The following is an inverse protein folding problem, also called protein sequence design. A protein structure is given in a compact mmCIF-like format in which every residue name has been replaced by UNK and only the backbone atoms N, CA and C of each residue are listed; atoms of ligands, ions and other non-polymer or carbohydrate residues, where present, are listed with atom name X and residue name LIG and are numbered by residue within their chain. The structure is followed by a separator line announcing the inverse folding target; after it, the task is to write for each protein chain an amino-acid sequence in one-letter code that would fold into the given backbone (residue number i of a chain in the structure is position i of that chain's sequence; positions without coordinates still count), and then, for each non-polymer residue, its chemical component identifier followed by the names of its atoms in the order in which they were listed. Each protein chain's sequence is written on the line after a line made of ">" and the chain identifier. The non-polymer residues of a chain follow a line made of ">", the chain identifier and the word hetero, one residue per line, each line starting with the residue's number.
data_IF_519563222404
#
_entry.id   IF_519563222404
#
_cell.length_a   1.000
_cell.length_b   1.000
_cell.length_c   1.000
_cell.angle_alpha   90.00
_cell.angle_beta   90.00
_cell.angle_gamma   90.00
#
_symmetry.space_group_name_H-M   'P 1'
#
loop_
_entity.id
_entity.type
_entity.pdbx_description
1 polymer ?
#
# COMPACT_ATOMS: atom_id res chain seq x y z
N UNK A 1 -17.60 -15.97 2.38
CA UNK A 1 -16.98 -15.98 3.54
C UNK A 1 -17.29 -14.54 4.30
N UNK A 2 -16.85 -13.97 5.63
CA UNK A 2 -17.40 -12.96 5.76
C UNK A 2 -16.27 -11.67 5.13
N UNK A 3 -16.57 -10.42 4.59
CA UNK A 3 -16.36 -9.55 3.79
C UNK A 3 -15.36 -9.00 5.12
N UNK A 4 -13.83 -8.57 4.16
CA UNK A 4 -12.43 -8.22 4.89
C UNK A 4 -12.70 -6.85 5.08
N UNK A 5 -12.57 -6.28 6.26
CA UNK A 5 -12.07 -5.02 6.77
C UNK A 5 -10.91 -4.55 6.44
N UNK A 6 -10.65 -3.79 5.24
CA UNK A 6 -9.17 -3.19 4.80
C UNK A 6 -8.86 -2.00 4.94
N UNK A 7 -7.41 -1.39 5.52
CA UNK A 7 -7.27 0.04 5.65
C UNK A 7 -6.22 -0.49 4.50
N UNK A 8 -6.05 0.78 3.32
CA UNK A 8 -4.85 0.33 2.04
C UNK A 8 -4.49 1.60 2.58
N UNK A 9 -3.15 1.88 3.16
CA UNK A 9 -1.83 2.25 2.77
C UNK A 9 -0.72 2.60 1.71
N UNK A 10 -0.69 3.71 1.04
CA UNK A 10 -0.15 3.44 -0.48
C UNK A 10 0.85 4.69 -0.38
N UNK A 11 2.20 4.87 -1.33
CA UNK A 11 2.57 6.22 -1.51
C UNK A 11 2.67 6.71 -2.83
N UNK A 12 1.31 6.43 -3.49
CA UNK A 12 0.75 6.78 -4.47
C UNK A 12 1.31 8.07 -5.25
N UNK A 13 2.40 7.93 -5.73
CA UNK A 13 2.92 9.48 -6.75
C UNK A 13 4.10 8.67 -7.18
N UNK A 14 5.35 7.56 -7.01
CA UNK A 14 6.36 7.47 -7.61
C UNK A 14 6.44 6.20 -8.75
N UNK A 15 5.58 5.88 -8.83
CA UNK A 15 5.20 4.20 -8.91
C UNK A 15 4.02 4.22 -9.57
N UNK A 16 3.54 3.67 -10.91
CA UNK A 16 1.96 3.02 -11.19
C UNK A 16 1.79 1.98 -10.46
N UNK A 17 2.09 1.07 -10.06
CA UNK A 17 1.40 -0.28 -9.56
C UNK A 17 0.77 -0.08 -7.82
N UNK A 18 0.70 1.35 -7.23
CA UNK A 18 -0.08 1.41 -6.44
C UNK A 18 -1.34 2.10 -7.08
N UNK A 19 -1.55 2.61 -7.72
CA UNK A 19 -2.98 2.80 -8.66
C UNK A 19 -3.73 1.36 -9.38
N UNK A 20 -2.72 0.68 -9.78
CA UNK A 20 -3.34 -0.78 -10.20
C UNK A 20 -3.54 -1.73 -8.83
N UNK A 21 -2.76 -1.77 -7.85
CA UNK A 21 -3.39 -2.41 -6.30
C UNK A 21 -4.38 -1.87 -5.77
N UNK A 22 -4.96 -0.64 -6.23
CA UNK A 22 -5.88 0.06 -5.58
C UNK A 22 -6.90 -0.29 -6.75
N UNK A 23 -6.98 -0.82 -7.49
CA UNK A 23 -7.78 -1.11 -8.83
C UNK A 23 -8.19 -2.92 -8.52
N UNK A 24 -7.35 -3.49 -7.99
CA UNK A 24 -7.32 -4.85 -7.26
C UNK A 24 -8.25 -4.59 -6.49
N UNK A 25 -8.26 -3.99 -5.69
CA UNK A 25 -8.74 -4.10 -4.44
C UNK A 25 -10.01 -3.84 -4.49
N UNK A 26 -10.83 -2.64 -5.43
CA UNK A 26 -11.78 -2.25 -5.85
C UNK A 26 -12.67 -3.49 -6.44
N UNK A 27 -11.69 -4.34 -7.42
CA UNK A 27 -12.47 -5.50 -7.79
C UNK A 27 -12.54 -6.48 -6.90
N UNK A 28 -11.78 -6.88 -5.88
CA UNK A 28 -12.25 -7.89 -4.62
C UNK A 28 -13.27 -7.47 -3.74
N UNK A 29 -13.43 -6.19 -3.77
CA UNK A 29 -14.31 -5.52 -2.93
C UNK A 29 -15.87 -5.48 -3.69
N UNK A 30 -15.88 -5.09 -5.03
CA UNK A 30 -16.97 -5.42 -5.93
C UNK A 30 -17.57 -6.95 -5.84
N UNK A 31 -16.51 -8.09 -5.53
CA UNK A 31 -17.21 -9.57 -5.53
C UNK A 31 -17.08 -10.21 -4.10
N UNK A 32 -17.24 -8.69 -3.15
CA UNK A 32 -17.62 -8.80 -1.59
C UNK A 32 -16.82 -9.95 -0.83
N UNK A 33 -15.08 -9.51 -1.55
CA UNK A 33 -14.11 -10.36 -1.02
C UNK A 33 -13.26 -9.31 0.47
N UNK A 34 -13.37 -7.66 0.06
CA UNK A 34 -12.80 -6.81 0.67
C UNK A 34 -14.18 -5.56 1.20
N UNK A 35 -14.13 -4.73 1.95
CA UNK A 35 -14.85 -3.90 2.65
C UNK A 35 -13.34 -2.92 2.60
N UNK A 36 -13.41 -1.82 2.02
CA UNK A 36 -12.65 -0.94 1.75
C UNK A 36 -12.79 0.12 3.01
N UNK A 37 -12.26 0.55 4.13
CA UNK A 37 -12.49 1.00 5.10
C UNK A 37 -11.77 2.75 4.74
N UNK A 38 -10.71 2.89 4.16
CA UNK A 38 -10.27 3.89 3.87
C UNK A 38 -9.13 3.96 3.74
N UNK A 39 -8.43 4.80 2.90
CA UNK A 39 -6.77 4.56 2.42
C UNK A 39 -6.47 6.05 2.85
N UNK A 40 -4.82 5.65 2.81
CA UNK A 40 -3.80 6.79 3.72
C UNK A 40 -2.72 6.55 2.62
N UNK A 41 -2.56 8.00 2.04
CA UNK A 41 -1.82 8.06 1.31
C UNK A 41 -0.13 8.83 2.59
N UNK A 42 0.77 7.77 2.11
CA UNK A 42 2.24 7.34 3.04
C UNK A 42 3.15 8.42 2.34
N UNK A 43 2.86 8.84 1.14
CA UNK A 43 3.43 10.01 0.65
C UNK A 43 3.58 11.05 0.71
N UNK A 44 4.91 12.20 1.19
CA UNK A 44 4.72 13.59 0.97
C UNK A 44 4.24 14.21 0.15
N UNK A 45 3.52 14.20 -0.56
CA UNK A 45 2.90 14.30 -2.08
C UNK A 45 1.45 15.06 -1.55
N UNK A 46 0.93 16.27 -2.08
CA UNK A 46 -0.34 17.09 -2.98
C UNK A 46 -1.23 16.83 -3.37
N UNK A 47 -0.71 15.86 -4.14
CA UNK A 47 -1.21 15.15 -5.16
C UNK A 47 -1.79 13.66 -5.29
N UNK A 48 -1.25 12.62 -4.18
CA UNK A 48 -1.79 11.44 -3.74
C UNK A 48 -2.67 11.00 -3.87
N UNK A 49 -3.65 12.25 -2.62
CA UNK A 49 -5.04 11.89 -2.17
C UNK A 49 -5.97 12.66 -2.61
N UNK A 50 -6.29 13.63 -3.62
CA UNK A 50 -6.86 14.07 -4.62
C UNK A 50 -6.81 12.52 -5.90
N UNK A 51 -5.79 12.19 -6.22
CA UNK A 51 -5.52 10.86 -7.48
C UNK A 51 -6.07 9.65 -6.70
N UNK A 52 -6.01 9.35 -5.42
CA UNK A 52 -6.99 8.16 -4.55
C UNK A 52 -8.31 8.52 -4.76
N UNK A 53 -8.82 9.35 -4.46
CA UNK A 53 -9.89 10.36 -4.70
C UNK A 53 -10.71 10.02 -5.79
N UNK A 54 -9.87 10.24 -6.94
CA UNK A 54 -10.31 10.33 -8.46
C UNK A 54 -11.03 8.77 -8.40
N UNK A 55 -9.79 7.79 -8.28
CA UNK A 55 -9.34 5.94 -8.74
C UNK A 55 -10.97 5.81 -8.02
N UNK A 56 -10.82 5.93 -6.63
CA UNK A 56 -12.43 5.73 -5.58
C UNK A 56 -13.51 5.74 -6.16
N UNK A 57 -13.73 7.08 -6.79
CA UNK A 57 -14.75 7.58 -7.36
C UNK A 57 -15.37 7.08 -8.89
N UNK A 58 -14.61 6.84 -9.57
CA UNK A 58 -14.34 6.04 -10.70
C UNK A 58 -15.19 4.34 -10.91
N UNK A 59 -14.84 4.03 -9.38
CA UNK A 59 -15.09 3.02 -8.83
C UNK A 59 -16.62 2.80 -8.40
N UNK A 60 -16.78 4.05 -8.21
CA UNK A 60 -18.35 4.62 -7.17
C UNK A 60 -18.44 4.07 -5.71
N UNK A 61 -17.27 4.26 -5.13
CA UNK A 61 -17.02 4.27 -3.73
C UNK A 61 -16.57 5.55 -3.36
N UNK A 62 -16.92 6.12 -2.18
CA UNK A 62 -16.69 7.21 -1.18
C UNK A 62 -16.44 6.74 -0.06
N UNK A 63 -15.05 6.32 -0.02
CA UNK A 63 -14.07 6.07 1.16
C UNK A 63 -13.37 7.06 1.94
N UNK A 64 -13.19 7.59 3.30
CA UNK A 64 -12.29 8.92 3.32
C UNK A 64 -11.01 8.04 3.27
N UNK A 65 -10.35 9.21 2.68
CA UNK A 65 -8.48 9.36 2.17
C UNK A 65 -7.99 10.76 3.54
N UNK A 66 -6.80 10.09 3.77
CA UNK A 66 -6.14 10.66 4.71
C UNK A 66 -4.35 10.62 4.03
N UNK A 67 -3.80 11.94 4.61
CA UNK A 67 -2.57 12.42 4.37
C UNK A 67 -1.45 12.11 4.81
N UNK A 68 -0.27 11.83 5.00
CA UNK A 68 0.81 11.33 5.67
C UNK A 68 0.86 13.79 6.05
N UNK A 69 0.75 14.20 4.76
CA UNK A 69 1.09 15.66 5.09
C UNK A 69 -0.25 16.61 5.33
N UNK A 70 -0.10 17.20 6.68
CA UNK A 70 -1.22 18.00 7.15
C UNK A 70 -0.72 19.27 7.09
N UNK A 71 -1.57 20.59 6.28
CA UNK A 71 -1.06 21.47 6.76
C UNK A 71 -0.39 22.32 7.91
N UNK A 72 0.75 23.38 7.66
CA UNK A 72 1.37 23.90 6.85
C UNK A 72 2.34 22.26 5.82
N UNK A 73 2.65 22.31 4.70
CA UNK A 73 3.01 20.74 3.88
C UNK A 73 4.66 21.15 4.46
N UNK A 74 5.15 21.03 5.28
CA UNK A 74 7.00 20.82 5.51
C UNK A 74 6.92 19.72 5.25
N UNK A 75 7.82 19.17 4.32
CA UNK A 75 8.30 17.94 3.52
C UNK A 75 9.49 18.04 4.23
N UNK A 76 10.59 18.49 5.25
CA UNK A 76 11.42 18.50 6.55
C UNK A 76 12.67 17.72 6.01
N UNK A 77 13.68 17.48 6.70
CA UNK A 77 14.85 16.72 6.52
C UNK A 77 14.27 15.23 6.16
N UNK A 78 13.22 14.91 7.19
CA UNK A 78 12.76 13.65 6.82
C UNK A 78 12.31 12.71 5.56
N UNK A 79 12.23 13.35 4.83
CA UNK A 79 11.98 13.16 3.66
C UNK A 79 12.71 13.28 2.59
N UNK A 80 14.41 13.64 2.76
CA UNK A 80 15.24 13.84 2.16
C UNK A 80 15.94 13.11 1.07
N UNK A 81 15.33 11.79 0.99
CA UNK A 81 15.34 10.67 -0.03
C UNK A 81 14.64 10.77 -0.81
N UNK A 82 13.06 10.74 -0.44
CA UNK A 82 12.30 10.85 -1.43
C UNK A 82 12.15 12.07 -2.08
N UNK A 83 12.64 13.48 -2.12
CA UNK A 83 12.65 14.22 -2.66
C UNK A 83 13.88 14.31 -3.71
N UNK A 84 15.03 13.72 -3.18
CA UNK A 84 16.00 12.88 -4.17
C UNK A 84 15.73 11.90 -5.50
N UNK A 85 15.09 11.14 -4.89
CA UNK A 85 14.06 10.47 -5.83
C UNK A 85 12.75 11.00 -6.87
N UNK A 86 12.23 12.14 -6.44
CA UNK A 86 11.63 12.83 -7.23
C UNK A 86 12.40 13.72 -8.21
N UNK A 87 13.27 14.35 -7.97
CA UNK A 87 14.16 14.88 -8.75
C UNK A 87 14.51 13.54 -9.54
N UNK A 88 15.23 12.96 -9.48
CA UNK A 88 15.47 11.79 -10.17
C UNK A 88 15.01 11.49 -11.40
N UNK A 89 13.51 11.42 -11.05
CA UNK A 89 11.90 10.91 -11.79
C UNK A 89 11.80 11.72 -12.77
N UNK A 90 12.08 13.00 -12.59
CA UNK A 90 11.60 13.98 -13.21
C UNK A 90 13.10 14.10 -14.60
N UNK A 91 14.08 13.73 -14.76
CA UNK A 91 15.28 13.53 -15.74
C UNK A 91 15.35 12.21 -16.16
N UNK A 92 14.11 11.34 -15.98
CA UNK A 92 13.74 9.76 -16.17
C UNK A 92 12.89 9.30 -17.61
N UNK A 93 13.07 8.38 -18.01
CA UNK A 93 11.77 8.14 -18.69
C UNK A 93 10.19 8.47 -18.44
N UNK A 94 10.38 7.79 -17.46
CA UNK A 94 8.87 8.26 -16.12
C UNK A 94 8.26 9.63 -16.30
N UNK A 95 7.33 9.35 -15.68
CA UNK A 95 6.36 10.80 -15.47
C UNK A 95 5.23 10.34 -14.42
N UNK A 96 5.42 11.37 -13.66
CA UNK A 96 4.91 11.85 -12.54
C UNK A 96 2.98 11.89 -12.67
N UNK A 97 2.50 11.10 -12.42
CA UNK A 97 1.08 11.05 -13.24
C UNK A 97 -0.45 11.30 -12.03
N UNK A 98 -0.46 11.44 -10.66
CA UNK A 98 -0.95 12.09 -9.37
C UNK A 98 -1.86 13.00 -9.91
N UNK A 99 -0.37 14.06 -10.06
CA UNK A 99 -1.28 15.51 -10.33
C UNK A 99 -2.71 15.28 -12.03
N UNK A 100 -2.20 14.24 -12.79
CA UNK A 100 -2.95 14.68 -14.02
C UNK A 100 -3.87 13.91 -13.95
N UNK A 101 -4.23 13.02 -13.43
CA UNK A 101 -5.46 11.94 -12.69
C UNK A 101 -6.28 12.55 -11.67
N UNK A 102 -5.63 13.39 -10.87
CA UNK A 102 -6.29 14.18 -9.92
C UNK A 102 -6.94 15.68 -10.32
N UNK A 103 -6.05 16.04 -11.43
CA UNK A 103 -6.43 17.48 -11.99
C UNK A 103 -7.44 17.10 -13.16
N UNK A 104 -7.74 15.63 -13.66
CA UNK A 104 -8.65 15.18 -14.90
C UNK A 104 -10.03 14.55 -14.37
N UNK A 105 -9.68 14.29 -12.97
CA UNK A 105 -11.42 13.60 -12.36
C UNK A 105 -11.79 14.40 -11.42
N UNK A 106 -11.20 15.70 -10.77
CA UNK A 106 -11.60 15.94 -10.74
C UNK A 106 -12.62 16.69 -10.15
N UNK A 107 -13.20 15.70 -9.64
CA UNK A 107 -15.29 15.94 -9.33
C UNK A 107 -15.43 16.11 -7.79
N UNK A 108 -14.27 15.36 -6.90
CA UNK A 108 -14.11 15.60 -5.45
C UNK A 108 -13.31 15.68 -4.52
N UNK A 109 -13.63 17.11 -4.31
CA UNK A 109 -11.99 17.65 -3.40
C UNK A 109 -12.56 17.03 -1.67
N UNK A 110 -12.67 15.52 -2.05
CA UNK A 110 -12.75 14.83 -0.51
C UNK A 110 -11.99 15.72 0.42
N UNK A 111 -12.48 16.07 1.26
CA UNK A 111 -12.13 16.06 2.56
C UNK A 111 -10.80 15.12 3.12
N UNK A 112 -9.57 15.80 3.37
CA UNK A 112 -8.12 14.85 3.26
C UNK A 112 -7.92 15.05 4.87
N UNK A 113 -8.14 13.60 5.61
CA UNK A 113 -7.85 13.46 7.00
C UNK A 113 -5.94 13.53 7.22
N UNK A 114 -6.06 13.80 8.58
CA UNK A 114 -4.82 13.74 8.64
C UNK A 114 -4.52 12.02 8.90
N UNK A 115 -3.47 11.35 8.66
CA UNK A 115 -3.12 9.90 8.85
C UNK A 115 -3.48 8.91 9.71
N UNK A 116 -2.87 9.32 10.86
CA UNK A 116 -2.72 9.06 12.11
C UNK A 116 -4.47 8.96 12.58
N UNK A 117 -4.94 10.25 12.73
CA UNK A 117 -6.09 10.37 13.42
C UNK A 117 -6.99 9.53 12.55
N UNK A 118 -7.27 9.62 11.01
CA UNK A 118 -8.28 8.27 10.15
C UNK A 118 -7.57 6.94 10.66
N UNK A 119 -6.68 6.29 10.74
CA UNK A 119 -6.58 4.93 11.34
C UNK A 119 -7.12 4.65 12.48
N UNK A 120 -6.82 5.89 13.78
CA UNK A 120 -7.29 5.59 14.36
C UNK A 120 -8.87 5.75 15.21
N UNK A 121 -9.24 6.28 14.19
CA UNK A 121 -11.05 6.40 13.71
C UNK A 121 -11.64 4.86 13.56
N UNK A 122 -10.76 4.75 11.81
CA UNK A 122 -11.23 3.95 11.46
C UNK A 122 -10.72 2.43 12.55
N UNK A 123 -9.96 2.35 13.18
CA UNK A 123 -9.74 0.58 13.55
C UNK A 123 -10.52 0.85 15.08
N UNK A 124 -11.23 2.06 15.60
CA UNK A 124 -12.02 1.99 16.53
C UNK A 124 -13.17 1.45 16.44
N UNK A 125 -13.22 1.80 15.43
CA UNK A 125 -14.99 1.30 14.80
C UNK A 125 -15.01 -0.06 14.94
N UNK A 126 -13.85 -0.65 14.28
CA UNK A 126 -14.16 -2.27 14.00
C UNK A 126 -13.76 -3.14 15.79
N UNK A 127 -14.25 -4.55 15.12
CA UNK A 127 -14.15 -5.43 16.19
C UNK A 127 -12.59 -5.50 15.90
N UNK A 128 -12.20 -6.17 17.43
CA UNK A 128 -10.97 -6.97 17.43
C UNK A 128 -10.86 -7.89 16.82
N UNK A 129 -9.26 -8.01 16.10
CA UNK A 129 -8.82 -8.98 15.32
C UNK A 129 -9.66 -8.95 14.14
N UNK A 130 -9.74 -7.98 13.30
CA UNK A 130 -10.40 -8.13 12.05
C UNK A 130 -9.55 -7.84 11.07
N UNK A 131 -9.45 -6.13 11.01
CA UNK A 131 -8.71 -5.51 10.13
C UNK A 131 -7.62 -6.24 9.65
N UNK A 132 -7.31 -6.05 8.33
CA UNK A 132 -6.14 -5.97 7.66
C UNK A 132 -5.79 -4.68 6.92
N UNK A 133 -4.64 -4.27 7.54
CA UNK A 133 -3.74 -3.26 6.78
C UNK A 133 -2.55 -3.71 5.84
N UNK A 134 -2.94 -3.33 4.73
CA UNK A 134 -2.02 -3.16 3.57
C UNK A 134 -1.38 -2.14 3.00
N UNK A 135 -0.17 -1.94 3.58
CA UNK A 135 1.03 -1.09 3.55
C UNK A 135 2.14 -1.16 1.94
N UNK A 136 2.14 -0.42 1.27
CA UNK A 136 2.69 -0.21 0.08
C UNK A 136 3.61 0.72 0.39
N UNK A 137 3.73 1.40 1.17
CA UNK A 137 4.62 3.02 1.06
C UNK A 137 5.41 2.83 2.14
N UNK A 138 5.82 3.84 2.49
CA UNK A 138 6.98 4.25 3.44
C UNK A 138 7.21 3.78 4.93
N UNK A 139 5.68 3.46 5.60
CA UNK A 139 5.53 2.80 7.02
C UNK A 139 5.45 4.14 7.62
N UNK A 140 5.43 5.28 6.84
CA UNK A 140 5.67 6.85 7.75
C UNK A 140 4.20 7.27 9.11
N UNK A 141 3.19 6.89 8.44
CA UNK A 141 1.56 6.94 9.23
C UNK A 141 1.91 5.82 9.96
N UNK A 142 1.88 4.76 9.75
CA UNK A 142 1.78 3.57 10.43
C UNK A 142 2.77 3.77 11.84
N UNK A 143 4.35 3.75 12.03
CA UNK A 143 5.10 4.51 12.51
C UNK A 143 4.34 4.91 14.04
N UNK A 144 3.79 6.56 13.47
CA UNK A 144 3.37 7.62 13.91
C UNK A 144 2.41 6.99 14.62
N UNK A 145 1.16 6.11 14.53
CA UNK A 145 0.27 5.97 14.81
C UNK A 145 0.37 4.92 16.00
N UNK A 146 1.66 4.01 15.59
CA UNK A 146 2.43 3.26 17.42
C UNK A 146 2.37 3.85 18.05
N UNK A 147 3.17 5.48 17.93
CA UNK A 147 3.36 6.24 19.05
C UNK A 147 2.49 7.36 19.36
N UNK A 148 1.27 6.42 19.00
CA UNK A 148 -0.04 7.82 19.27
C UNK A 148 -0.09 7.75 20.42
N UNK A 149 -0.72 8.54 21.27
CA UNK A 149 -1.98 8.82 22.50
C UNK A 149 -2.84 8.52 22.48
N UNK A 150 -3.91 8.86 23.33
CA UNK A 150 -5.34 8.62 23.52
C UNK A 150 -5.57 9.47 22.91
N UNK A 151 -6.94 9.77 22.13
CA UNK A 151 -7.83 10.25 21.14
C UNK A 151 -9.27 10.51 21.37
N UNK A 152 -10.15 11.26 20.74
CA UNK A 152 -11.62 11.01 20.76
C UNK A 152 -11.82 10.20 20.30
N UNK A 153 -11.46 9.23 19.33
CA UNK A 153 -12.42 8.35 18.77
C UNK A 153 -11.89 6.93 19.62
N UNK A 154 -10.36 6.78 20.55
CA UNK A 154 -10.02 5.76 21.32
C UNK A 154 -9.54 6.43 21.80
N UNK A 155 -9.57 5.62 23.96
CA UNK A 155 -8.61 5.59 24.62
C UNK A 155 -7.48 5.07 25.19
N UNK A 156 -7.28 4.17 24.02
CA UNK A 156 -5.84 3.52 23.92
C UNK A 156 -4.72 4.00 22.81
N UNK A 157 -3.36 3.81 23.40
CA UNK A 157 -2.47 3.95 22.96
C UNK A 157 -2.30 3.48 21.61
N UNK A 158 -1.66 3.97 20.70
CA UNK A 158 -1.79 3.30 19.44
C UNK A 158 -1.53 2.07 19.16
N UNK A 159 -0.28 1.59 20.22
CA UNK A 159 0.41 0.21 19.85
C UNK A 159 -0.75 -0.60 20.56
N UNK A 160 -1.54 -0.52 21.62
CA UNK A 160 -2.83 -0.95 21.96
C UNK A 160 -4.08 -1.55 21.38
N UNK A 161 -4.39 -0.15 20.56
CA UNK A 161 -5.64 -0.23 19.15
C UNK A 161 -5.13 -1.40 18.40
N UNK A 162 -3.79 -1.06 17.84
CA UNK A 162 -3.50 -2.07 16.92
C UNK A 162 -3.00 -3.14 16.99
N UNK A 163 -2.66 -3.58 18.21
CA UNK A 163 -2.85 -4.95 19.06
C UNK A 163 -4.33 -5.65 18.65
N UNK A 164 -5.01 -4.62 19.35
CA UNK A 164 -6.48 -5.20 19.31
C UNK A 164 -6.78 -5.44 18.73
N UNK A 165 -7.12 -4.46 17.25
CA UNK A 165 -7.98 -4.22 16.29
C UNK A 165 -7.17 -5.23 14.83
N UNK A 166 -6.10 -4.84 14.69
CA UNK A 166 -5.38 -5.44 13.94
C UNK A 166 -5.44 -6.56 13.73
N UNK A 167 -6.04 -7.98 12.64
CA UNK A 167 -5.68 -9.10 12.08
C UNK A 167 -4.34 -9.48 11.80
N UNK A 168 -3.88 -8.34 10.63
CA UNK A 168 -2.35 -8.57 10.10
C UNK A 168 -2.16 -7.04 9.55
N UNK A 169 -0.81 -6.90 9.45
CA UNK A 169 0.10 -5.90 8.57
C UNK A 169 0.74 -6.77 7.63
N UNK A 170 -0.17 -6.29 6.26
CA UNK A 170 0.67 -7.10 5.08
C UNK A 170 1.53 -5.80 4.41
N UNK A 171 2.67 -5.88 4.30
CA UNK A 171 3.42 -4.68 3.58
C UNK A 171 4.68 -5.24 2.25
N UNK A 172 4.84 -4.19 1.43
CA UNK A 172 5.23 -4.45 0.23
C UNK A 172 6.35 -3.50 0.66
N UNK A 173 7.92 -4.54 0.63
CA UNK A 173 9.25 -4.03 0.67
C UNK A 173 10.21 -5.21 0.98
N UNK A 174 11.34 -4.92 1.36
CA UNK A 174 12.49 -5.62 1.86
C UNK A 174 13.23 -6.18 0.54
N UNK A 175 14.25 -7.56 0.65
CA UNK A 175 14.63 -7.14 -0.50
C UNK A 175 16.04 -8.51 -0.03
N UNK A 176 15.53 -10.00 -0.61
CA UNK A 176 16.65 -10.68 -0.41
C UNK A 176 16.48 -11.96 1.45
N UNK A 177 15.42 -12.85 1.36
CA UNK A 177 15.88 -13.68 2.60
C UNK A 177 16.66 -14.66 2.21
N UNK A 178 17.43 -14.53 3.82
CA UNK A 178 17.08 -13.80 5.22
C UNK A 178 18.20 -12.57 5.55
N UNK A 179 18.77 -12.52 4.26
CA UNK A 179 19.36 -10.59 4.84
C UNK A 179 19.19 -9.80 3.38
N UNK A 180 19.14 -8.58 3.48
CA UNK A 180 19.00 -8.10 2.46
C UNK A 180 18.51 -6.47 2.60
N UNK A 181 18.60 -5.82 2.13
CA UNK A 181 18.37 -4.15 1.97
C UNK A 181 16.88 -3.85 1.12
N UNK A 182 15.77 -3.27 1.54
CA UNK A 182 14.51 -3.42 0.51
C UNK A 182 15.53 -1.52 -0.68
N UNK A 183 15.18 -1.89 -1.45
CA UNK A 183 15.24 -0.80 -2.36
C UNK A 183 14.48 0.62 -2.50
N UNK A 184 13.59 0.76 -2.01
CA UNK A 184 12.82 1.75 -1.83
C UNK A 184 11.66 1.85 -0.86
N UNK A 185 10.74 1.61 -0.46
CA UNK A 185 9.63 1.63 0.16
C UNK A 185 10.55 1.94 2.10
N UNK A 186 10.89 0.97 2.49
CA UNK A 186 11.63 1.07 3.47
C UNK A 186 12.87 2.06 4.02
N UNK A 187 13.28 2.50 2.82
CA UNK A 187 14.55 3.36 3.14
C UNK A 187 14.48 4.51 2.54
N UNK A 188 13.00 4.72 2.19
CA UNK A 188 12.94 5.95 2.10
C UNK A 188 12.54 7.25 3.59
N UNK A 189 12.16 6.25 4.47
CA UNK A 189 11.71 6.61 6.12
C UNK A 189 12.44 5.50 6.71
N UNK A 190 13.89 5.70 6.43
CA UNK A 190 13.76 4.36 7.68
C UNK A 190 13.99 4.37 8.97
N UNK A 191 13.37 5.60 9.69
CA UNK A 191 13.26 5.75 10.92
C UNK A 191 12.09 4.68 11.04
N UNK A 192 10.70 5.56 10.10
CA UNK A 192 9.20 4.27 10.42
C UNK A 192 9.86 3.05 9.86
N UNK A 193 10.31 2.68 8.90
CA UNK A 193 10.69 1.33 8.87
C UNK A 193 10.65 0.15 9.90
N UNK A 194 11.75 1.41 10.99
CA UNK A 194 12.69 0.22 12.07
C UNK A 194 11.77 -0.05 12.89
N UNK A 195 10.72 1.65 13.37
CA UNK A 195 9.39 1.72 14.01
C UNK A 195 8.54 0.59 13.87
N UNK A 196 7.81 0.54 12.91
CA UNK A 196 7.09 -0.66 12.14
C UNK A 196 7.81 -2.26 12.52
N UNK A 197 8.71 -2.58 11.68
CA UNK A 197 9.28 -3.57 11.45
C UNK A 197 9.70 -4.34 12.92
N UNK A 198 10.42 -3.66 13.40
CA UNK A 198 11.12 -4.17 14.95
C UNK A 198 10.22 -4.19 16.32
N UNK A 199 8.79 -3.24 16.13
CA UNK A 199 7.99 -3.28 17.03
C UNK A 199 6.56 -3.45 17.03
N UNK A 200 5.88 -3.60 15.76
CA UNK A 200 4.83 -4.05 15.38
C UNK A 200 4.03 -5.09 15.65
N UNK A 201 3.43 -5.05 16.95
CA UNK A 201 2.74 -5.78 18.21
C UNK A 201 1.78 -6.81 17.64
N UNK A 202 1.50 -7.35 16.24
CA UNK A 202 0.89 -8.38 16.21
C UNK A 202 1.63 -9.20 15.03
N UNK A 203 0.59 -10.17 14.27
CA UNK A 203 0.97 -10.66 13.10
C UNK A 203 1.54 -9.59 11.82
N UNK A 204 2.38 -10.06 10.98
CA UNK A 204 2.83 -8.94 10.17
C UNK A 204 3.74 -9.77 8.89
N UNK A 205 3.27 -9.61 7.52
CA UNK A 205 3.67 -10.53 6.58
C UNK A 205 4.13 -9.37 5.52
N UNK A 206 5.10 -9.96 4.64
CA UNK A 206 6.44 -9.18 4.33
C UNK A 206 6.34 -9.77 2.72
N UNK A 207 5.81 -8.99 1.31
CA UNK A 207 5.88 -9.25 0.07
C UNK A 207 7.23 -8.15 -0.79
N UNK A 208 8.29 -9.05 -0.95
CA UNK A 208 9.05 -8.69 -2.05
C UNK A 208 8.87 -8.60 -3.32
N UNK A 209 8.05 -9.92 -3.85
CA UNK A 209 8.17 -10.39 -5.21
C UNK A 209 6.96 -9.11 -5.88
N UNK A 210 7.32 -9.83 -6.98
CA UNK A 210 6.68 -8.47 -8.55
C UNK A 210 7.15 -8.09 -9.21
N UNK A 211 8.38 -8.19 -9.33
CA UNK A 211 9.71 -8.05 -10.45
C UNK A 211 9.16 -8.38 -12.06
N UNK A 212 9.16 -9.74 -12.00
CA UNK A 212 8.85 -10.63 -12.85
C UNK A 212 7.45 -10.78 -13.07
N UNK A 213 6.20 -10.07 -12.70
CA UNK A 213 4.67 -10.33 -12.68
C UNK A 213 4.59 -8.60 -13.53
N UNK A 214 4.53 -8.45 -14.81
CA UNK A 214 4.53 -7.73 -15.42
C UNK A 214 2.90 -7.13 -15.82
N UNK A 215 2.25 -6.12 -15.47
CA UNK A 215 1.04 -6.29 -15.74
C UNK A 215 0.89 -4.85 -16.03
N UNK A 216 -0.53 -4.06 -16.92
CA UNK A 216 -1.05 -2.96 -16.87
C UNK A 216 -1.36 -2.94 -18.66
N UNK A 217 -0.88 -3.55 -19.60
CA UNK A 217 -1.00 -3.53 -20.78
C UNK A 217 -2.59 -4.04 -21.45
N UNK A 218 -3.18 -4.63 -20.84
CA UNK A 218 -4.91 -4.73 -21.02
C UNK A 218 -5.68 -3.38 -20.61
N UNK A 219 -4.87 -2.83 -19.61
CA UNK A 219 -5.56 -1.56 -19.28
C UNK A 219 -5.88 -0.31 -20.71
N UNK A 220 -4.87 -0.60 -21.22
CA UNK A 220 -5.47 0.22 -22.94
C UNK A 220 -5.96 -0.55 -23.23
N UNK A 221 -6.01 -1.72 -23.32
CA UNK A 221 -6.80 -2.40 -24.72
C UNK A 221 -8.23 -2.77 -24.41
N UNK A 222 -8.53 -2.79 -23.30
CA UNK A 222 -10.03 -3.62 -22.50
C UNK A 222 -10.76 -1.94 -21.87
N UNK A 223 -10.13 -1.39 -20.76
CA UNK A 223 -10.65 -0.47 -20.51
C UNK A 223 -11.37 0.86 -21.39
N UNK A 224 -12.33 1.54 -20.51
CA UNK A 224 -12.19 3.05 -21.37
C UNK A 224 -11.28 3.87 -21.14
N UNK A 225 -11.02 5.06 -22.24
CA UNK A 225 -10.20 6.25 -22.07
C UNK A 225 -10.33 6.92 -20.85
N UNK A 226 -11.46 7.05 -19.97
CA UNK A 226 -11.71 7.94 -18.55
C UNK A 226 -11.77 6.74 -17.48
N UNK A 227 -10.76 5.63 -17.59
CA UNK A 227 -10.72 4.87 -16.62
C UNK A 227 -9.10 5.51 -16.12
N UNK A 228 -9.41 6.04 -14.71
CA UNK A 228 -7.93 6.97 -14.13
C UNK A 228 -6.68 5.43 -13.92
N UNK A 229 -7.12 4.99 -13.78
CA UNK A 229 -5.97 3.87 -13.49
C UNK A 229 -5.06 3.34 -14.87
N UNK A 230 -6.14 3.03 -15.97
CA UNK A 230 -5.64 3.33 -17.52
C UNK A 230 -4.75 4.50 -17.95
N UNK A 231 -5.13 5.92 -17.40
CA UNK A 231 -4.13 7.03 -17.55
C UNK A 231 -3.04 6.82 -16.78
N UNK A 232 -2.86 6.34 -15.19
CA UNK A 232 -1.71 6.55 -14.75
C UNK A 232 -0.75 5.77 -15.04
N UNK A 233 -1.07 4.40 -15.80
CA UNK A 233 0.25 3.56 -16.59
C UNK A 233 0.62 4.20 -17.57
N UNK A 234 -0.68 4.57 -18.46
CA UNK A 234 -0.07 5.54 -20.05
C UNK A 234 1.19 6.47 -19.25
N UNK A 235 0.72 7.06 -18.52
CA UNK A 235 1.27 8.35 -18.13
C UNK A 235 2.63 8.18 -17.88
N UNK A 236 2.71 7.33 -16.67
CA UNK A 236 4.21 7.16 -15.94
C UNK A 236 4.92 6.03 -16.70
N UNK A 237 4.32 5.44 -17.39
CA UNK A 237 5.40 4.62 -18.84
C UNK A 237 5.38 5.17 -20.02
N UNK A 238 4.86 6.45 -20.50
CA UNK A 238 5.36 6.95 -21.57
C UNK A 238 4.02 6.58 -23.19
N UNK A 239 3.28 5.77 -22.70
CA UNK A 239 2.55 5.33 -23.50
C UNK A 239 1.66 4.16 -23.31
N UNK A 240 0.68 3.57 -24.34
CA UNK A 240 -0.58 2.37 -24.47
C UNK A 240 0.03 1.50 -24.07
N UNK A 241 -0.44 0.33 -23.87
CA UNK A 241 0.01 -1.23 -23.86
C UNK A 241 1.03 -1.65 -23.36
N UNK A 242 1.87 -0.70 -22.82
CA UNK A 242 3.05 -0.86 -21.41
C UNK A 242 3.12 -1.45 -20.54
N UNK A 243 3.96 -2.37 -20.31
CA UNK A 243 3.56 -3.45 -18.49
C UNK A 243 4.30 -2.24 -17.14
N UNK A 244 4.22 -2.69 -16.20
CA UNK A 244 5.37 -2.19 -15.56
C UNK A 244 4.83 -3.58 -14.21
N UNK A 245 6.08 -3.86 -13.80
CA UNK A 245 6.16 -4.84 -12.25
C UNK A 245 5.01 -4.59 -11.43
N UNK A 246 4.52 -6.01 -10.57
CA UNK A 246 3.51 -5.44 -9.81
C UNK A 246 3.64 -6.02 -8.28
N UNK A 247 4.29 -5.29 -8.06
CA UNK A 247 4.54 -5.20 -6.61
C UNK A 247 3.38 -5.46 -5.10
N UNK A 248 2.55 -4.07 -5.58
CA UNK A 248 1.56 -4.36 -5.09
C UNK A 248 0.58 -4.76 -4.78
N UNK A 249 0.50 -4.82 -6.40
CA UNK A 249 -1.01 -5.74 -6.92
C UNK A 249 -1.20 -7.14 -5.89
N UNK A 250 0.07 -7.70 -5.82
CA UNK A 250 0.61 -8.82 -5.24
C UNK A 250 0.76 -8.97 -3.71
N UNK A 251 1.09 -7.89 -2.78
CA UNK A 251 0.65 -7.51 -1.67
C UNK A 251 -0.91 -7.61 -1.11
N UNK A 252 -1.71 -6.94 -1.99
CA UNK A 252 -2.73 -6.72 -2.12
C UNK A 252 -3.78 -8.33 -1.86
N UNK A 253 -3.19 -8.90 -3.40
CA UNK A 253 -3.50 -10.46 -3.73
C UNK A 253 -3.84 -10.99 -2.14
N UNK A 254 -2.63 -11.27 -1.49
CA UNK A 254 -2.24 -12.00 -0.25
C UNK A 254 -3.09 -11.30 0.81
N UNK A 255 -2.77 -10.30 1.03
CA UNK A 255 -3.76 -9.45 1.85
C UNK A 255 -5.34 -9.54 1.92
N UNK A 256 -5.84 -10.06 0.63
CA UNK A 256 -7.57 -10.18 0.81
C UNK A 256 -7.15 -12.15 1.38
N UNK A 257 -6.77 -12.42 0.26
CA UNK A 257 -7.05 -14.20 0.04
C UNK A 257 -6.09 -14.71 0.64
N UNK A 258 -5.21 -14.24 1.86
CA UNK A 258 -3.84 -15.05 2.16
C UNK A 258 -3.25 -16.08 0.99
N UNK A 259 -2.24 -16.90 1.72
CA UNK A 259 -1.55 -17.65 0.90
C UNK A 259 -2.12 -18.28 -0.53
N UNK A 260 -3.17 -18.87 -0.39
CA UNK A 260 -4.37 -19.94 -0.82
C UNK A 260 -2.87 -20.62 -1.95
N UNK A 261 -2.88 -20.84 -3.39
CA UNK A 261 -2.06 -21.96 -4.26
C UNK A 261 -0.98 -20.88 -4.97
N UNK A 262 -1.13 -19.46 -4.91
CA UNK A 262 -0.43 -18.41 -5.74
C UNK A 262 1.37 -18.04 -4.40
N UNK A 263 0.91 -18.38 -3.13
CA UNK A 263 2.15 -17.67 -2.45
C UNK A 263 2.65 -18.94 -1.28
N UNK A 264 4.29 -18.99 -0.83
CA UNK A 264 4.31 -19.61 0.18
C UNK A 264 4.75 -18.54 1.51
N UNK A 265 4.44 -19.24 2.50
CA UNK A 265 4.84 -18.86 3.82
C UNK A 265 6.00 -18.91 4.55
N UNK A 266 7.42 -18.57 4.29
CA UNK A 266 8.10 -18.78 5.52
C UNK A 266 7.98 -18.13 7.09
N UNK A 267 7.80 -18.91 8.04
CA UNK A 267 7.53 -18.36 9.30
C UNK A 267 8.67 -19.28 10.17
N UNK A 268 8.41 -18.36 11.78
CA UNK A 268 9.26 -19.13 12.63
C UNK A 268 10.55 -17.96 12.76
N UNK A 269 10.77 -16.98 12.10
CA UNK A 269 11.68 -15.84 12.59
C UNK A 269 11.05 -14.62 13.28
N UNK A 270 11.79 -13.81 13.15
CA UNK A 270 11.83 -12.59 14.01
C UNK A 270 12.71 -12.03 12.79
N UNK A 271 11.58 -10.41 12.12
CA UNK A 271 12.74 -9.64 10.85
C UNK A 271 12.77 -8.21 12.61
N UNK A 272 14.40 -7.75 11.52
CA UNK A 272 14.86 -6.85 11.97
C UNK A 272 15.35 -5.78 11.12
N UNK A 273 15.09 -4.82 11.65
CA UNK A 273 15.54 -3.49 10.41
C UNK A 273 16.35 -2.46 11.20
N UNK A 274 17.79 -2.43 10.41
CA UNK A 274 18.82 -1.26 10.95
C UNK A 274 18.77 -0.25 10.31
N UNK A 275 18.59 0.73 11.17
CA UNK A 275 18.52 2.27 10.60
C UNK A 275 20.13 2.28 9.70
N UNK A 276 21.17 2.22 11.04
CA UNK A 276 22.35 2.67 10.43
C UNK A 276 23.02 2.18 9.03
N UNK A 277 22.51 0.60 8.47
CA UNK A 277 22.71 0.31 7.43
C UNK A 277 21.72 0.33 6.34
N UNK A 278 20.42 0.54 6.75
CA UNK A 278 19.41 0.58 5.45
C UNK A 278 19.11 -1.10 5.88
N UNK A 279 19.51 -2.29 6.03
CA UNK A 279 19.37 -3.24 6.13
C UNK A 279 18.60 -4.02 6.82
N UNK A 280 17.81 -5.24 6.72
CA UNK A 280 17.54 -6.11 6.78
C UNK A 280 17.83 -7.77 7.64
N UNK A 281 17.09 -8.26 8.75
CA UNK A 281 17.44 -9.77 8.87
C UNK A 281 16.44 -10.48 9.26
N UNK A 282 16.24 -11.95 9.04
CA UNK A 282 14.93 -12.46 9.14
C UNK A 282 16.30 -13.90 10.46
N UNK A 283 16.00 -14.11 11.20
CA UNK A 283 16.43 -14.88 12.26
C UNK A 283 15.42 -15.47 12.83
N UNK A 284 15.94 -17.08 13.36
CA UNK A 284 15.21 -18.22 13.92
C UNK A 284 14.19 -17.58 14.85
N UNK A 285 13.04 -17.46 15.28
CA UNK A 285 12.59 -16.71 16.54
C UNK A 285 10.95 -17.00 16.44
N UNK A 286 10.59 -17.83 17.43
CA UNK A 286 8.89 -18.31 17.68
C UNK A 286 8.33 -18.20 18.43
N UNK A 287 9.07 -16.66 19.72
CA UNK A 287 8.43 -16.82 20.91
C UNK A 287 7.40 -15.56 20.63
N UNK A 288 8.38 -14.78 19.46
CA UNK A 288 7.71 -12.99 19.94
C UNK A 288 6.19 -13.21 18.31
N UNK A 289 5.58 -12.25 17.90
CA UNK A 289 4.96 -12.13 17.02
C UNK A 289 4.95 -12.30 15.76
N UNK A 290 4.48 -13.19 15.01
CA UNK A 290 4.29 -13.69 13.87
C UNK A 290 4.92 -12.95 12.92
N UNK A 291 6.05 -12.76 12.23
CA UNK A 291 6.63 -12.60 11.25
C UNK A 291 6.39 -13.89 10.25
N UNK A 292 6.09 -13.18 8.98
CA UNK A 292 5.89 -13.88 7.82
C UNK A 292 6.93 -13.66 6.65
N UNK A 293 7.47 -14.29 5.85
CA UNK A 293 7.97 -13.83 4.14
C UNK A 293 7.54 -14.54 3.20
N UNK A 294 6.64 -13.74 2.90
CA UNK A 294 6.02 -14.69 1.25
C UNK A 294 7.14 -14.82 0.40
N UNK A 295 6.92 -16.00 -0.75
CA UNK A 295 7.46 -16.66 -1.60
C UNK A 295 6.45 -16.58 -2.73
N UNK A 296 6.75 -16.93 -3.75
CA UNK A 296 5.95 -17.48 -5.00
C UNK A 296 5.52 -18.61 -4.83
N UNK A 297 4.78 -19.16 -5.66
CA UNK A 297 4.41 -20.94 -5.92
C UNK A 297 3.97 -20.94 -7.35
N UNK A 298 3.19 -20.11 -8.23
CA UNK A 298 2.53 -19.54 -9.18
C UNK A 298 3.36 -19.44 -10.13
N UNK A 299 3.16 -19.60 -11.44
CA UNK A 299 4.53 -19.17 -12.39
C UNK A 299 3.71 -17.42 -12.54
N UNK A 300 4.65 -16.69 -12.99
CA UNK A 300 4.45 -15.37 -13.74
C UNK A 300 3.77 -14.92 -14.26
N UNK A 301 3.41 -15.63 -15.24
CA UNK A 301 2.07 -15.66 -16.37
C UNK A 301 0.45 -15.77 -15.86
N UNK A 302 0.58 -17.14 -14.79
CA UNK A 302 -0.64 -17.05 -14.43
C UNK A 302 -0.75 -16.10 -13.43
N UNK A 303 0.06 -15.34 -12.61
CA UNK A 303 0.36 -14.32 -11.27
C UNK A 303 -0.09 -13.27 -12.69
N UNK A 304 -0.08 -12.83 -13.62
CA UNK A 304 0.08 -11.64 -14.56
C UNK A 304 -1.19 -11.83 -14.75
N UNK A 305 -1.79 -12.95 -15.57
CA UNK A 305 -3.39 -13.04 -15.88
C UNK A 305 -4.40 -13.13 -14.75
N UNK A 306 -4.43 -13.85 -13.46
CA UNK A 306 -5.32 -13.23 -12.23
C UNK A 306 -4.75 -11.54 -11.66
N UNK A 307 -4.00 -11.03 -12.15
CA UNK A 307 -3.94 -9.48 -11.60
C UNK A 307 -4.35 -8.55 -12.66
N UNK A 308 -4.11 -8.85 -14.23
CA UNK A 308 -4.53 -7.87 -14.96
C UNK A 308 -6.26 -8.30 -15.13
N UNK A 309 -6.94 -10.04 -14.58
CA UNK A 309 -8.45 -9.55 -14.66
C UNK A 309 -8.79 -8.92 -14.19
N UNK A 310 -8.37 -8.65 -12.25
CA UNK A 310 -8.68 -7.63 -11.33
C UNK A 310 -8.81 -6.55 -12.04
N UNK A 311 -7.35 -6.25 -12.74
CA UNK A 311 -6.95 -4.42 -12.77
C UNK A 311 -8.25 -3.84 -14.32
N UNK A 312 -8.73 -4.96 -14.74
CA UNK A 312 -9.31 -4.07 -15.98
C UNK A 312 -10.78 -4.53 -15.72
N UNK A 313 -11.32 -4.46 -14.32
CA UNK A 313 -12.89 -4.92 -14.43
C UNK A 313 -13.55 -3.68 -13.90
N UNK A 314 -14.50 -3.57 -15.26
CA UNK A 314 -15.15 -2.09 -14.52
C UNK A 314 -16.03 -2.18 -12.91
N UNK A 315 -16.42 -0.83 -12.74
CA UNK A 315 -17.22 -0.61 -11.38
C UNK A 315 -18.20 -1.62 -10.99
N UNK A 316 -18.90 -1.78 -10.54
CA UNK A 316 -19.75 -3.10 -10.08
C UNK A 316 -21.20 -1.93 -9.48
N UNK A 317 -21.93 -2.12 -10.70
CA UNK A 317 -23.27 -1.24 -10.70
C UNK A 317 -24.11 -1.32 -9.10
#
# INVERSE_FOLDING_TARGET
>A
MPTLPVIFDTDMDTDCDDAGALAVLHALAGQGEAKILGVICDAPTIWGPPCIAAINAYYGVDVPVASVLVPPHDVGERYRLYRAHLEWLRTSEYRLYNELVATRFAGSRAKTWAGVSLYRKLLAAQSDGTVVVIALGLLTVLAALLDSGPDEFSAAAGVDLVRAKVKTLVTMGGGRFPHGRDGFNWHMDQQAAARVLNAWPGRLAVNEWGGSVLTGARLTAITPPHNPVRLAYETFLGGPGRTRPSWDQLTVLYGVRGAGDLFSETRGYRLEYMVATGKHQWQADRTGPERIYLGLTAHSDSLVAVIEDFMVRPPTQ
#
